data_IF_091864503362
#
_entry.id   IF_091864503362
#
_cell.length_a   1.000
_cell.length_b   1.000
_cell.length_c   1.000
_cell.angle_alpha   90.00
_cell.angle_beta   90.00
_cell.angle_gamma   90.00
#
_symmetry.space_group_name_H-M   'P 1'
#
loop_
_entity.id
_entity.type
_entity.pdbx_description
1 polymer ?
#
# COMPACT_ATOMS: atom_id res chain seq x y z
N UNK A 1 -19.29 -54.07 1.63
CA UNK A 1 -20.45 -53.48 2.04
C UNK A 1 -19.49 -51.94 3.40
N UNK A 2 -18.75 -52.63 4.83
CA UNK A 2 -18.43 -51.76 5.42
C UNK A 2 -17.11 -50.96 4.89
N UNK A 3 -16.32 -51.57 4.24
CA UNK A 3 -15.69 -50.68 3.35
C UNK A 3 -15.21 -49.27 2.65
N UNK A 4 -16.73 -49.50 2.06
CA UNK A 4 -17.11 -47.79 1.56
C UNK A 4 -17.91 -47.30 2.40
N UNK A 5 -18.90 -47.95 3.38
CA UNK A 5 -19.04 -46.68 4.57
C UNK A 5 -18.11 -46.31 5.39
N UNK A 6 -16.96 -46.83 6.02
CA UNK A 6 -15.68 -46.11 6.68
C UNK A 6 -15.39 -44.97 5.76
N UNK A 7 -15.05 -45.41 4.18
CA UNK A 7 -14.44 -44.64 3.40
C UNK A 7 -15.68 -42.86 3.49
N UNK A 8 -17.07 -43.71 3.42
CA UNK A 8 -18.05 -42.56 3.40
C UNK A 8 -17.57 -41.67 4.10
N UNK A 9 -17.43 -41.91 5.55
CA UNK A 9 -17.65 -41.40 6.58
C UNK A 9 -16.54 -40.44 7.18
N UNK A 10 -15.09 -41.47 6.41
CA UNK A 10 -13.72 -40.26 6.64
C UNK A 10 -13.53 -39.31 6.01
N UNK A 11 -14.15 -39.32 4.92
CA UNK A 11 -14.28 -38.35 3.61
C UNK A 11 -15.14 -37.38 3.77
N UNK A 12 -16.64 -37.37 4.81
CA UNK A 12 -17.01 -36.27 5.14
C UNK A 12 -16.68 -35.96 6.68
N UNK A 13 -15.95 -36.70 7.65
CA UNK A 13 -15.01 -35.91 9.04
C UNK A 13 -14.06 -35.75 8.21
N UNK A 14 -13.64 -35.64 7.06
CA UNK A 14 -12.10 -34.44 6.46
C UNK A 14 -12.82 -33.18 5.95
N UNK A 15 -13.93 -33.29 5.03
CA UNK A 15 -14.44 -32.03 5.01
C UNK A 15 -15.35 -31.27 5.57
N UNK A 16 -15.78 -32.10 6.87
CA UNK A 16 -16.30 -30.83 8.27
C UNK A 16 -14.82 -30.03 8.51
N UNK A 17 -13.98 -30.77 8.78
CA UNK A 17 -12.51 -30.38 9.50
C UNK A 17 -11.76 -29.64 8.51
N UNK A 18 -12.26 -29.26 7.47
CA UNK A 18 -11.67 -28.27 6.78
C UNK A 18 -11.02 -26.82 7.19
N UNK A 19 -10.35 -26.34 7.72
CA UNK A 19 -9.88 -25.06 7.94
C UNK A 19 -9.71 -24.70 7.14
N UNK A 20 -10.85 -23.50 6.89
CA UNK A 20 -10.46 -22.27 6.13
C UNK A 20 -9.25 -21.55 6.89
N UNK A 21 -8.42 -20.91 6.49
CA UNK A 21 -6.89 -20.95 6.37
C UNK A 21 -7.29 -18.83 5.56
N UNK A 22 -7.43 -18.39 6.75
CA UNK A 22 -8.11 -17.10 6.48
C UNK A 22 -6.54 -16.27 5.57
N UNK A 23 -6.62 -16.17 4.86
CA UNK A 23 -5.06 -15.46 4.00
C UNK A 23 -4.43 -14.61 5.38
N UNK A 24 -3.29 -14.81 5.49
CA UNK A 24 -2.41 -13.56 6.30
C UNK A 24 -2.17 -12.29 5.75
N UNK A 25 -2.70 -10.99 6.72
CA UNK A 25 -3.08 -10.06 5.89
C UNK A 25 -0.94 -9.56 5.56
N UNK A 26 -1.32 -8.91 4.32
CA UNK A 26 -0.05 -8.16 3.87
C UNK A 26 0.58 -7.43 4.88
N UNK A 27 -0.13 -6.40 5.38
CA UNK A 27 0.62 -5.68 6.63
C UNK A 27 -0.34 -5.66 7.82
N UNK A 28 0.94 -6.25 8.62
CA UNK A 28 0.94 -6.79 10.36
C UNK A 28 1.44 -5.38 11.11
N UNK A 29 0.77 -5.76 12.01
CA UNK A 29 1.28 -4.96 13.54
C UNK A 29 2.89 -5.68 13.99
N UNK A 30 3.87 -6.64 13.66
CA UNK A 30 4.94 -7.01 13.76
C UNK A 30 5.60 -6.04 12.97
N UNK A 31 5.09 -5.48 11.36
CA UNK A 31 5.70 -4.23 10.54
C UNK A 31 5.93 -2.95 11.25
N UNK A 32 5.09 -3.05 11.72
CA UNK A 32 4.72 -1.48 12.19
C UNK A 32 5.63 -1.01 13.44
N UNK A 33 5.70 -2.51 14.36
CA UNK A 33 6.51 -2.11 15.22
C UNK A 33 8.44 -2.59 15.03
N UNK A 34 8.58 -3.25 14.27
CA UNK A 34 10.13 -3.22 13.06
C UNK A 34 10.41 -1.80 13.22
N UNK A 35 9.49 -1.36 12.17
CA UNK A 35 9.58 -0.19 11.55
C UNK A 35 10.16 1.28 12.72
N UNK A 36 9.07 1.32 13.67
CA UNK A 36 9.64 1.96 15.04
C UNK A 36 10.53 2.04 15.64
N UNK A 37 10.62 0.66 16.08
CA UNK A 37 12.17 -0.15 16.36
C UNK A 37 13.51 0.61 16.17
N UNK A 38 13.58 0.61 14.34
CA UNK A 38 14.83 1.76 14.19
C UNK A 38 14.70 3.09 14.50
N UNK A 39 13.91 3.80 14.93
CA UNK A 39 13.76 4.84 15.72
C UNK A 39 14.31 5.88 14.67
N UNK A 40 13.67 5.77 13.37
CA UNK A 40 13.78 7.06 12.22
C UNK A 40 12.94 7.84 12.56
N UNK A 41 13.53 9.27 11.64
CA UNK A 41 12.22 10.76 11.57
C UNK A 41 10.46 10.47 11.07
N UNK A 42 10.27 9.38 11.63
CA UNK A 42 8.74 9.01 11.15
C UNK A 42 8.40 8.07 11.54
N UNK A 43 7.27 7.38 12.00
CA UNK A 43 6.53 6.38 12.78
C UNK A 43 5.55 5.94 11.75
N UNK A 44 5.50 4.13 11.95
CA UNK A 44 4.64 3.95 11.47
C UNK A 44 3.43 3.52 12.27
N UNK A 45 2.43 4.00 11.60
CA UNK A 45 1.01 3.36 12.73
C UNK A 45 -0.12 2.74 11.88
N UNK A 46 -1.00 1.80 12.07
CA UNK A 46 -2.13 1.02 11.61
C UNK A 46 -3.22 2.00 10.70
N UNK A 47 -3.18 1.64 9.65
CA UNK A 47 -3.49 2.06 8.32
C UNK A 47 -5.01 1.16 7.93
N UNK A 48 -6.06 2.43 7.28
CA UNK A 48 -6.90 1.79 6.68
C UNK A 48 -6.83 0.44 5.69
N UNK A 49 -5.93 0.17 5.27
CA UNK A 49 -5.17 -0.98 4.43
C UNK A 49 -4.54 -2.14 5.31
N UNK A 50 -4.74 -1.98 6.49
CA UNK A 50 -4.35 -3.27 7.16
C UNK A 50 -5.18 -4.52 6.85
N UNK A 51 -6.10 -4.97 6.71
CA UNK A 51 -6.89 -5.85 6.06
C UNK A 51 -6.83 -6.20 4.70
N UNK A 52 -6.29 -5.20 3.56
CA UNK A 52 -5.99 -5.45 2.05
C UNK A 52 -4.92 -6.24 1.80
N UNK A 53 -5.45 -7.52 1.00
CA UNK A 53 -4.62 -8.02 -0.13
C UNK A 53 -3.19 -7.40 -0.55
N UNK A 54 -2.07 -7.92 -0.39
CA UNK A 54 -1.06 -7.47 -1.41
C UNK A 54 -1.46 -7.23 -2.75
N UNK A 55 -2.30 -7.42 -3.79
CA UNK A 55 -1.94 -7.60 -4.70
C UNK A 55 -3.32 -5.93 -4.75
N UNK A 56 -4.33 -5.47 -4.05
CA UNK A 56 -5.16 -4.92 -3.75
C UNK A 56 -4.08 -3.11 -3.46
N UNK A 57 -3.01 -3.56 -2.38
CA UNK A 57 -1.77 -2.74 -2.01
C UNK A 57 -0.78 -2.49 -3.45
N UNK A 58 -0.32 -3.58 -4.31
CA UNK A 58 0.07 -3.42 -5.45
C UNK A 58 -0.59 -2.55 -6.60
N UNK A 59 -2.06 -2.46 -6.74
CA UNK A 59 -2.60 -2.09 -7.54
C UNK A 59 -2.71 -0.01 -7.28
N UNK A 60 -2.48 0.13 -6.10
CA UNK A 60 -2.26 1.67 -6.01
C UNK A 60 -0.67 2.00 -6.36
N UNK A 61 0.09 1.31 -6.92
CA UNK A 61 1.61 1.23 -7.19
C UNK A 61 1.42 1.59 -8.59
N UNK A 62 0.74 2.16 -9.43
CA UNK A 62 0.02 1.84 -10.73
C UNK A 62 1.26 2.62 -12.14
N UNK A 63 2.25 3.58 -11.71
CA UNK A 63 3.37 4.18 -12.37
C UNK A 63 4.19 3.09 -12.88
N UNK A 64 3.91 3.17 -14.37
CA UNK A 64 4.94 2.81 -15.12
C UNK A 64 6.51 3.27 -15.91
N UNK A 65 7.51 2.95 -15.59
CA UNK A 65 8.62 3.87 -15.55
C UNK A 65 8.78 3.58 -17.01
N UNK A 66 8.47 3.11 -17.65
CA UNK A 66 8.82 3.15 -19.26
C UNK A 66 7.78 4.48 -20.18
N UNK A 67 6.85 4.46 -19.43
CA UNK A 67 6.10 6.11 -19.82
C UNK A 67 7.13 7.07 -19.08
N UNK A 68 7.84 7.34 -18.68
CA UNK A 68 8.76 7.97 -18.37
C UNK A 68 9.92 8.20 -19.61
N UNK A 69 10.40 7.07 -20.25
CA UNK A 69 11.32 7.09 -20.90
C UNK A 69 10.37 7.63 -22.47
N UNK A 70 9.28 7.32 -22.73
CA UNK A 70 8.75 7.51 -23.84
C UNK A 70 8.15 8.81 -24.14
N UNK A 71 7.61 9.69 -22.67
CA UNK A 71 7.31 10.93 -22.59
C UNK A 71 8.46 11.80 -22.46
N UNK A 72 9.69 12.29 -22.49
CA UNK A 72 10.55 13.16 -22.29
C UNK A 72 10.29 14.19 -23.08
N UNK A 73 8.88 14.29 -23.20
CA UNK A 73 8.48 15.90 -24.17
C UNK A 73 8.54 17.09 -23.62
N UNK A 74 9.04 17.67 -21.95
CA UNK A 74 9.35 18.71 -21.85
C UNK A 74 10.69 18.84 -21.80
N UNK A 75 11.34 19.50 -22.36
CA UNK A 75 13.02 20.52 -22.31
C UNK A 75 12.57 20.81 -20.60
N UNK A 76 13.04 20.73 -19.66
CA UNK A 76 12.97 21.47 -18.69
C UNK A 76 13.46 22.85 -18.79
N UNK A 77 12.68 23.43 -18.70
CA UNK A 77 12.69 25.09 -18.71
C UNK A 77 13.97 25.53 -17.12
N UNK A 78 15.72 25.70 -17.98
CA UNK A 78 16.35 26.04 -17.13
C UNK A 78 16.46 27.43 -16.83
N UNK A 79 16.67 27.84 -15.49
CA UNK A 79 16.34 28.95 -14.58
C UNK A 79 17.30 29.39 -13.71
N UNK A 80 17.82 30.18 -13.25
CA UNK A 80 18.77 30.63 -12.57
C UNK A 80 17.60 30.40 -11.22
N UNK A 81 17.70 29.50 -9.82
CA UNK A 81 17.50 30.10 -8.47
C UNK A 81 17.14 31.17 -7.91
N UNK A 82 15.84 31.71 -8.16
CA UNK A 82 15.64 33.15 -7.02
C UNK A 82 16.23 32.99 -6.14
N UNK A 83 16.77 34.44 -5.59
CA UNK A 83 17.69 34.55 -4.17
C UNK A 83 16.01 34.74 -3.68
N UNK A 84 16.26 34.44 -2.27
CA UNK A 84 14.93 34.29 -1.31
C UNK A 84 13.71 33.51 -1.16
N UNK A 85 13.81 32.14 -1.60
CA UNK A 85 13.11 31.50 -1.26
C UNK A 85 13.29 30.86 0.40
N UNK A 86 11.43 31.07 0.51
CA UNK A 86 11.05 30.74 1.74
C UNK A 86 11.59 29.39 2.50
N UNK A 87 12.24 29.25 3.55
CA UNK A 87 12.52 27.89 4.43
C UNK A 87 11.20 27.30 4.07
N UNK A 88 10.39 27.79 4.40
CA UNK A 88 8.92 26.82 4.14
C UNK A 88 7.84 27.20 2.92
N UNK A 89 7.30 26.37 2.82
CA UNK A 89 6.36 26.63 1.51
C UNK A 89 5.33 25.48 1.32
N UNK A 90 4.11 26.21 1.22
CA UNK A 90 2.72 25.62 1.15
C UNK A 90 2.06 25.88 0.14
N UNK A 91 1.74 25.42 -0.98
CA UNK A 91 0.91 25.80 -2.48
C UNK A 91 -0.52 26.26 -1.58
N UNK A 92 -0.79 25.61 -0.97
CA UNK A 92 -2.37 25.70 -0.49
C UNK A 92 -2.55 27.28 0.15
N UNK A 93 -1.15 27.69 1.15
CA UNK A 93 -1.48 29.26 1.32
C UNK A 93 -0.97 30.50 0.28
N UNK A 94 -0.50 29.95 -0.62
CA UNK A 94 -0.18 30.55 -2.12
C UNK A 94 -1.22 30.99 -3.17
N UNK A 95 -2.24 29.99 -3.21
CA UNK A 95 -2.50 30.00 -4.21
C UNK A 95 -4.19 29.54 -3.06
N UNK A 96 -4.86 30.30 -1.78
CA UNK A 96 -5.88 30.39 -1.62
C UNK A 96 -6.96 30.11 -2.55
N UNK A 97 -7.09 30.63 -3.69
CA UNK A 97 -8.61 30.52 -4.44
C UNK A 97 -8.58 29.34 -5.38
N UNK A 98 -7.61 28.48 -5.36
CA UNK A 98 -7.52 27.28 -6.12
C UNK A 98 -7.93 25.80 -5.00
N UNK A 99 -9.45 26.18 -5.27
CA UNK A 99 -9.96 24.89 -4.58
C UNK A 99 -9.28 23.33 -4.99
N UNK A 100 -8.98 22.91 -6.13
CA UNK A 100 -8.44 21.79 -6.11
C UNK A 100 -7.31 21.00 -5.27
N UNK A 101 -6.31 22.47 -4.81
CA UNK A 101 -5.45 22.00 -4.05
C UNK A 101 -6.11 22.34 -2.72
N UNK A 102 -7.16 22.63 -1.99
CA UNK A 102 -7.77 22.73 -0.76
C UNK A 102 -8.08 21.35 -0.09
N UNK A 103 -6.79 20.43 0.35
CA UNK A 103 -7.11 19.32 1.24
C UNK A 103 -6.89 19.89 2.54
#
# INVERSE_FOLDING_TARGET
MFLRLCLAVCLALAAVNGRFVKPKPFLTEELINEINAAQTTWKAAPSKFMTWSKESITRLMGVRPEYFEQHKLITPIQHEVPKGLPDNFDARDQWPNCQSIKE
#
